data_IF_645055421688
#
_entry.id   IF_645055421688
#
_cell.length_a   1.000
_cell.length_b   1.000
_cell.length_c   1.000
_cell.angle_alpha   90.00
_cell.angle_beta   90.00
_cell.angle_gamma   90.00
#
_symmetry.space_group_name_H-M   'P 1'
#
loop_
_entity.id
_entity.type
_entity.pdbx_description
1 polymer ?
#
# COMPACT_ATOMS: atom_id res chain seq x y z
N UNK A 1 -4.59 33.69 -14.81
CA UNK A 1 -3.44 32.79 -14.41
C UNK A 1 -3.56 31.31 -15.07
N UNK A 2 -2.39 31.28 -15.87
CA UNK A 2 -2.91 29.63 -16.69
C UNK A 2 -2.25 28.51 -15.92
N UNK A 3 -2.57 27.79 -15.76
CA UNK A 3 -2.41 26.33 -15.06
C UNK A 3 -2.03 25.82 -15.91
N UNK A 4 -1.20 25.66 -16.61
CA UNK A 4 -0.24 25.26 -17.47
C UNK A 4 1.40 24.34 -17.14
N UNK A 5 0.55 23.70 -16.40
CA UNK A 5 1.62 22.68 -15.77
C UNK A 5 1.50 21.40 -16.49
N UNK A 6 3.25 21.21 -17.39
CA UNK A 6 3.07 19.94 -17.74
C UNK A 6 2.77 18.61 -16.91
N UNK A 7 1.53 17.83 -17.26
CA UNK A 7 1.13 16.84 -16.62
C UNK A 7 2.40 15.77 -16.82
N UNK A 8 3.01 15.64 -15.57
CA UNK A 8 4.19 14.28 -15.79
C UNK A 8 3.01 12.92 -15.61
N UNK A 9 3.38 12.33 -17.21
CA UNK A 9 2.18 11.04 -17.31
C UNK A 9 2.88 10.22 -16.27
N UNK A 10 2.28 10.19 -15.05
CA UNK A 10 2.42 9.36 -14.25
C UNK A 10 1.37 8.88 -13.54
N UNK A 11 1.50 7.11 -13.96
CA UNK A 11 -0.13 5.95 -13.50
C UNK A 11 0.02 6.24 -12.63
N UNK A 12 -1.07 6.22 -12.16
CA UNK A 12 -1.75 6.27 -10.79
C UNK A 12 -2.66 5.20 -10.37
N UNK A 13 -2.74 4.92 -9.16
CA UNK A 13 -3.31 3.23 -8.73
C UNK A 13 -4.10 3.67 -7.65
N UNK A 14 -5.43 3.36 -7.78
CA UNK A 14 -5.80 3.83 -6.41
C UNK A 14 -6.48 1.91 -5.57
N UNK A 15 -6.69 2.06 -4.31
CA UNK A 15 -7.12 0.52 -3.81
C UNK A 15 -7.59 1.04 -2.62
N UNK A 16 -9.14 0.26 -2.62
CA UNK A 16 -10.19 0.41 -1.31
C UNK A 16 -9.30 -0.03 -0.12
N UNK A 17 -9.92 0.28 0.77
CA UNK A 17 -9.51 -0.31 2.27
C UNK A 17 -9.29 -1.67 2.43
N UNK A 18 -10.89 -2.68 2.20
CA UNK A 18 -10.54 -3.65 2.09
C UNK A 18 -9.41 -4.35 1.39
N UNK A 19 -8.80 -3.78 0.43
CA UNK A 19 -7.87 -4.56 -0.46
C UNK A 19 -6.87 -4.85 0.12
N UNK A 20 -6.52 -3.19 1.00
CA UNK A 20 -5.47 -2.99 1.46
C UNK A 20 -4.89 -3.81 2.50
N UNK A 21 -6.75 -4.05 3.46
CA UNK A 21 -6.63 -5.10 4.76
C UNK A 21 -6.33 -6.37 3.87
N UNK A 22 -6.86 -6.93 2.81
CA UNK A 22 -6.53 -9.01 2.45
C UNK A 22 -5.06 -8.73 2.14
N UNK A 23 -4.47 -7.76 1.31
CA UNK A 23 -3.04 -7.65 0.85
C UNK A 23 -2.23 -7.96 2.02
N UNK A 24 -2.56 -7.31 3.18
CA UNK A 24 -1.47 -7.21 4.28
C UNK A 24 -1.30 -7.92 5.38
N UNK A 25 -2.36 -8.18 5.65
CA UNK A 25 -3.00 -9.18 6.50
C UNK A 25 -3.34 -10.70 6.57
N UNK A 26 -3.93 -10.60 5.35
CA UNK A 26 -4.54 -12.33 4.37
C UNK A 26 -6.32 -11.79 4.97
N UNK A 27 -6.63 -11.25 5.25
CA UNK A 27 -8.07 -10.95 6.01
C UNK A 27 -8.43 -9.48 5.93
N UNK A 28 -10.04 -9.15 4.95
CA UNK A 28 -10.66 -8.41 4.77
C UNK A 28 -11.30 -7.30 5.93
N UNK A 29 -11.03 -8.20 7.34
CA UNK A 29 -12.17 -7.45 8.70
C UNK A 29 -10.39 -6.95 9.64
N UNK A 30 -9.48 -6.96 9.20
CA UNK A 30 -8.62 -7.04 10.10
C UNK A 30 -8.44 -5.15 10.30
N UNK A 31 -8.08 -5.02 11.40
CA UNK A 31 -7.81 -3.38 12.27
C UNK A 31 -6.48 -2.75 11.35
N UNK A 32 -6.58 -1.55 11.66
CA UNK A 32 -5.50 -0.49 11.51
C UNK A 32 -4.29 -1.52 12.10
N UNK A 33 -4.40 -1.69 13.18
CA UNK A 33 -3.35 -2.11 14.52
C UNK A 33 -3.08 -3.51 13.75
N UNK A 34 -3.59 -4.67 12.97
CA UNK A 34 -2.89 -5.35 12.80
C UNK A 34 -2.29 -5.48 11.22
N UNK A 35 -2.93 -4.45 10.43
CA UNK A 35 -1.87 -3.85 9.53
C UNK A 35 -0.62 -3.24 9.96
N UNK A 36 -0.36 -2.53 10.93
CA UNK A 36 1.06 -2.15 11.61
C UNK A 36 2.17 -3.35 11.91
N UNK A 37 1.24 -4.43 12.52
CA UNK A 37 1.89 -5.66 13.00
C UNK A 37 2.38 -6.43 12.05
N UNK A 38 1.45 -6.29 10.83
CA UNK A 38 1.81 -6.95 9.75
C UNK A 38 3.24 -6.15 8.59
N UNK A 39 2.66 -4.92 8.71
CA UNK A 39 3.86 -4.39 8.32
C UNK A 39 5.25 -4.47 8.86
N UNK A 40 5.33 -4.48 9.97
CA UNK A 40 6.47 -4.78 10.73
C UNK A 40 7.14 -6.29 10.74
N UNK A 41 6.47 -7.56 10.90
CA UNK A 41 6.73 -8.63 10.25
C UNK A 41 7.23 -9.15 8.66
N UNK A 42 6.73 -7.99 7.56
CA UNK A 42 6.57 -8.34 6.10
C UNK A 42 7.86 -7.40 5.94
N UNK A 43 8.21 -6.56 6.81
CA UNK A 43 9.48 -5.61 6.20
C UNK A 43 10.56 -5.56 7.05
N UNK A 44 11.57 -5.61 6.99
CA UNK A 44 12.70 -5.85 8.14
C UNK A 44 12.91 -3.59 8.18
N UNK A 45 12.90 -3.34 8.37
CA UNK A 45 13.62 -2.02 8.92
C UNK A 45 14.40 -1.28 9.56
N UNK A 46 15.25 -1.25 9.39
CA UNK A 46 15.97 -0.64 10.70
C UNK A 46 16.16 0.41 11.49
N UNK A 47 15.07 1.19 10.58
CA UNK A 47 14.51 2.60 10.93
C UNK A 47 13.17 2.01 11.97
N UNK A 48 12.74 2.50 13.23
CA UNK A 48 11.60 2.41 13.69
C UNK A 48 10.73 3.25 12.68
N UNK A 49 9.80 3.08 12.37
CA UNK A 49 8.22 3.61 11.87
C UNK A 49 8.03 4.22 13.07
N UNK A 50 7.72 5.60 13.05
CA UNK A 50 6.79 6.34 14.22
C UNK A 50 5.40 6.80 13.73
N UNK A 51 5.21 6.97 12.93
CA UNK A 51 4.32 7.76 12.36
C UNK A 51 2.68 6.85 11.64
N UNK A 52 1.66 7.25 12.11
CA UNK A 52 0.56 6.39 11.53
C UNK A 52 0.40 6.58 10.01
N UNK A 53 0.70 7.78 9.39
CA UNK A 53 0.41 7.85 8.17
C UNK A 53 1.99 6.75 7.42
N UNK A 54 3.31 6.97 7.70
CA UNK A 54 4.07 5.61 7.17
C UNK A 54 3.72 4.86 7.01
N UNK A 55 2.99 3.76 8.29
CA UNK A 55 2.00 2.50 7.99
C UNK A 55 1.64 2.44 6.78
N UNK A 56 0.64 3.29 6.73
CA UNK A 56 -0.46 3.46 5.86
C UNK A 56 -0.29 3.58 4.48
N UNK A 57 1.29 4.48 4.12
CA UNK A 57 2.06 4.39 2.77
C UNK A 57 2.69 3.16 2.57
N UNK A 58 2.92 2.82 3.62
CA UNK A 58 3.95 1.51 3.18
C UNK A 58 2.58 -0.05 2.75
N UNK A 59 2.03 0.20 3.48
CA UNK A 59 0.24 -0.51 3.14
C UNK A 59 0.06 -0.56 2.11
N UNK A 60 -0.13 0.48 1.42
CA UNK A 60 -0.65 0.78 -0.14
C UNK A 60 0.56 0.56 -1.10
N UNK A 61 1.74 0.55 -0.30
CA UNK A 61 3.05 -0.04 -1.50
C UNK A 61 3.03 -1.36 -1.75
N UNK A 62 2.47 -2.28 -0.46
CA UNK A 62 2.63 -3.75 -0.35
C UNK A 62 1.24 -3.93 -1.16
N UNK A 63 -0.03 -3.72 -0.90
CA UNK A 63 -0.84 -3.62 -1.63
C UNK A 63 -0.88 -3.58 -3.29
N UNK A 64 -0.42 -2.68 -4.00
CA UNK A 64 -0.01 -2.46 -4.56
C UNK A 64 0.83 -3.73 -5.54
N UNK A 65 2.28 -4.14 -4.73
CA UNK A 65 2.67 -5.14 -5.21
C UNK A 65 1.97 -6.47 -5.40
N UNK A 66 1.19 -6.75 -4.36
CA UNK A 66 0.56 -7.93 -4.59
C UNK A 66 -0.67 -7.93 -5.49
N UNK A 67 -1.05 -6.57 -5.58
CA UNK A 67 -2.59 -6.58 -7.08
C UNK A 67 -1.70 -6.77 -8.14
N UNK A 68 -0.45 -6.26 -8.59
CA UNK A 68 -0.02 -5.78 -9.59
C UNK A 68 1.04 -7.19 -9.86
N UNK A 69 0.93 -8.21 -8.93
CA UNK A 69 2.02 -9.32 -8.83
C UNK A 69 0.57 -10.17 -9.78
N UNK A 70 -0.53 -10.42 -8.79
CA UNK A 70 -1.62 -11.02 -9.84
C UNK A 70 -2.14 -11.33 -11.05
N UNK A 71 -1.78 -9.36 -11.52
CA UNK A 71 -2.22 -9.70 -12.93
C UNK A 71 -1.06 -10.15 -13.75
N UNK A 72 0.01 -9.95 -13.28
CA UNK A 72 1.58 -10.68 -14.31
C UNK A 72 1.41 -12.50 -14.32
N UNK A 73 0.55 -13.19 -13.46
CA UNK A 73 0.54 -14.25 -13.26
C UNK A 73 -0.29 -15.16 -13.99
N UNK A 74 -1.22 -14.29 -14.45
CA UNK A 74 -2.72 -14.54 -14.75
C UNK A 74 -2.50 -14.68 -16.72
N UNK A 75 -1.11 -14.16 -16.94
CA UNK A 75 -0.62 -14.31 -18.62
C UNK A 75 0.10 -15.60 -18.89
#
# INVERSE_FOLDING_TARGET
>A
MQWDRGVLSFQSFEYKPVEVKVAVTGYGQSDKTHIKEMVKKLLRVEKEIKLDDEYDAIAVGLTHLAVYRQNKMGD
#
